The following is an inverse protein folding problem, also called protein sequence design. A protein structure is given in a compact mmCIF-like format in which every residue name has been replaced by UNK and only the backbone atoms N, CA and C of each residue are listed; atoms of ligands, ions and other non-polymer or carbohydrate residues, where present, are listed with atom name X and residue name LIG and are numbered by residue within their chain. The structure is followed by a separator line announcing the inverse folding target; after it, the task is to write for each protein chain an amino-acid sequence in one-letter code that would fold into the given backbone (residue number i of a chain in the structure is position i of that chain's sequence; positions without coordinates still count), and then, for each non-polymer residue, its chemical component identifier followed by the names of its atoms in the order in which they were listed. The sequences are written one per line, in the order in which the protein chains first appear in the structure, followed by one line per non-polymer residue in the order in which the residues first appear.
data_IF_585411523787
#
_entry.id   IF_585411523787
#
_cell.length_a   1.000
_cell.length_b   1.000
_cell.length_c   1.000
_cell.angle_alpha   90.00
_cell.angle_beta   90.00
_cell.angle_gamma   90.00
#
_symmetry.space_group_name_H-M   'P 1'
#
loop_
_entity.id
_entity.type
_entity.pdbx_description
1 polymer ?
#
# COMPACT_ATOMS: atom_id res chain seq x y z
N UNK A 1 3.46 57.18 67.88
CA UNK A 1 5.05 56.13 67.36
C UNK A 1 4.19 55.38 66.34
N UNK A 2 3.82 55.84 65.10
CA UNK A 2 3.10 54.44 64.30
C UNK A 2 3.80 54.04 63.08
N UNK A 3 3.61 52.26 63.05
CA UNK A 3 4.63 52.39 62.33
C UNK A 3 3.91 51.65 60.67
N UNK A 4 3.79 52.47 59.86
CA UNK A 4 3.27 52.30 58.68
C UNK A 4 4.29 50.65 57.96
N UNK A 5 3.45 49.46 57.96
CA UNK A 5 3.82 48.96 57.28
C UNK A 5 3.68 48.71 55.38
N UNK A 6 3.88 48.91 54.73
CA UNK A 6 4.32 48.98 53.20
C UNK A 6 4.24 47.32 53.06
N UNK A 7 3.37 47.18 52.36
CA UNK A 7 2.58 45.20 52.08
C UNK A 7 3.69 45.65 50.44
N UNK A 8 4.61 45.17 49.94
CA UNK A 8 4.80 45.07 48.66
C UNK A 8 3.98 44.06 47.99
N UNK A 9 2.69 43.84 47.33
CA UNK A 9 2.47 42.63 46.30
C UNK A 9 3.35 42.81 45.17
N UNK A 10 4.08 41.69 45.15
CA UNK A 10 4.58 40.96 44.01
C UNK A 10 3.92 40.24 43.02
N UNK A 11 3.08 40.83 42.05
CA UNK A 11 2.61 40.01 40.95
C UNK A 11 3.45 39.67 39.98
N UNK A 12 3.58 38.44 40.40
CA UNK A 12 4.05 37.04 39.25
C UNK A 12 3.56 37.06 38.66
N UNK A 13 3.34 37.53 36.96
CA UNK A 13 2.92 37.48 36.03
C UNK A 13 3.59 35.99 35.28
N UNK A 14 3.20 35.34 35.78
CA UNK A 14 3.95 33.65 34.94
C UNK A 14 3.17 33.62 33.49
N UNK A 15 3.94 34.11 32.84
CA UNK A 15 4.24 33.40 31.35
C UNK A 15 4.03 32.17 30.80
N UNK A 16 3.13 31.51 30.57
CA UNK A 16 2.65 30.38 30.31
C UNK A 16 2.62 30.79 28.96
N UNK A 17 3.83 30.25 28.72
CA UNK A 17 4.44 30.39 27.19
C UNK A 17 3.64 28.85 26.43
N UNK A 18 2.78 28.91 25.77
CA UNK A 18 1.42 27.78 25.20
C UNK A 18 3.11 27.61 23.64
N UNK A 19 4.20 26.25 23.82
CA UNK A 19 4.75 26.17 23.27
C UNK A 19 3.81 25.50 22.42
N UNK A 20 3.17 26.18 21.36
CA UNK A 20 2.73 25.45 20.24
C UNK A 20 3.66 24.52 19.44
N UNK A 21 3.96 23.58 19.18
CA UNK A 21 4.56 22.62 18.54
C UNK A 21 3.84 22.71 17.31
N UNK A 22 4.50 23.43 16.85
CA UNK A 22 4.68 23.59 15.13
C UNK A 22 4.60 22.02 14.83
N UNK A 23 3.90 21.07 14.39
CA UNK A 23 4.00 20.20 13.62
C UNK A 23 4.50 20.95 12.11
N UNK A 24 5.79 20.41 12.45
CA UNK A 24 6.07 20.71 10.86
C UNK A 24 5.47 19.91 9.90
N UNK A 25 4.67 20.73 9.04
CA UNK A 25 3.69 19.91 8.07
C UNK A 25 4.52 18.97 7.27
N UNK A 26 4.07 17.57 7.17
CA UNK A 26 5.14 16.90 5.97
C UNK A 26 5.48 17.11 4.55
N UNK A 27 4.59 18.10 4.05
CA UNK A 27 4.58 18.31 2.53
C UNK A 27 5.85 20.02 2.47
N UNK A 28 5.84 20.80 4.19
CA UNK A 28 6.57 22.08 3.97
C UNK A 28 8.11 21.15 4.10
N UNK A 29 8.13 20.31 4.77
CA UNK A 29 9.03 19.57 5.05
C UNK A 29 9.88 18.45 3.84
N UNK A 30 8.61 18.15 3.12
CA UNK A 30 9.25 17.39 2.00
C UNK A 30 10.03 18.18 1.20
N UNK A 31 9.11 19.51 0.31
CA UNK A 31 9.65 20.60 0.00
C UNK A 31 10.51 21.52 0.08
N UNK A 32 10.97 21.80 1.52
CA UNK A 32 12.29 22.43 2.11
C UNK A 32 13.39 21.67 1.87
N UNK A 33 13.42 20.46 2.66
CA UNK A 33 13.96 19.29 2.30
C UNK A 33 14.81 18.55 0.74
N UNK A 34 14.11 19.34 0.02
CA UNK A 34 14.08 18.30 -1.57
C UNK A 34 13.74 17.25 -1.67
N UNK A 35 13.01 16.36 -0.69
CA UNK A 35 13.11 14.83 -0.32
C UNK A 35 11.84 14.12 -0.29
N UNK A 36 11.31 13.35 -0.81
CA UNK A 36 10.23 12.55 -0.17
C UNK A 36 10.75 11.49 -0.22
N UNK A 37 10.06 10.29 0.83
CA UNK A 37 10.96 9.26 1.35
C UNK A 37 8.89 8.08 0.96
N UNK A 38 9.15 7.55 -0.13
CA UNK A 38 8.15 6.48 -0.58
C UNK A 38 8.31 5.16 0.10
N UNK A 39 7.58 4.22 -0.03
CA UNK A 39 7.37 3.21 0.28
C UNK A 39 7.87 2.15 -0.93
N UNK A 40 8.21 1.17 -0.87
CA UNK A 40 8.48 0.64 -2.50
C UNK A 40 8.14 -1.27 -2.10
N UNK A 41 7.19 -2.02 -2.63
CA UNK A 41 7.32 -3.54 -2.79
C UNK A 41 7.42 -4.10 -3.82
N UNK A 42 9.26 -4.38 -4.18
CA UNK A 42 9.61 -4.71 -5.05
C UNK A 42 9.55 -6.27 -5.41
N UNK A 43 8.05 -6.79 -4.70
CA UNK A 43 8.09 -8.26 -4.79
C UNK A 43 6.29 -8.32 -5.96
N UNK A 44 6.12 -7.31 -5.93
CA UNK A 44 4.50 -7.32 -5.94
C UNK A 44 4.38 -6.72 -7.93
N UNK A 45 4.45 -7.96 -8.41
CA UNK A 45 4.22 -7.40 -10.13
C UNK A 45 2.83 -7.64 -10.05
N UNK A 46 2.18 -6.45 -11.37
CA UNK A 46 3.38 -5.81 -12.27
C UNK A 46 3.45 -4.17 -11.30
N UNK A 47 3.17 -4.19 -10.05
CA UNK A 47 2.78 -3.08 -9.09
C UNK A 47 4.57 -2.65 -8.90
N UNK A 48 5.35 -3.14 -8.26
CA UNK A 48 6.68 -3.27 -7.97
C UNK A 48 7.26 -4.70 -8.19
N UNK A 49 8.67 -4.34 -8.87
CA UNK A 49 9.50 -5.44 -9.07
C UNK A 49 10.95 -4.76 -9.00
N UNK A 50 11.78 -5.84 -9.54
CA UNK A 50 12.91 -5.59 -9.62
C UNK A 50 12.98 -5.62 -11.48
N UNK A 51 13.77 -4.90 -12.03
CA UNK A 51 13.93 -4.69 -13.31
C UNK A 51 15.20 -5.51 -13.61
N UNK A 52 15.82 -6.18 -15.10
CA UNK A 52 17.23 -7.07 -15.59
C UNK A 52 18.23 -6.35 -14.76
N UNK A 53 18.25 -5.35 -14.50
CA UNK A 53 19.29 -4.12 -13.91
C UNK A 53 19.67 -4.47 -12.29
N UNK A 54 18.25 -4.94 -11.33
CA UNK A 54 18.37 -4.98 -10.37
C UNK A 54 17.99 -3.81 -9.83
N UNK A 55 16.82 -2.72 -10.45
CA UNK A 55 16.56 -1.37 -9.94
C UNK A 55 14.89 -1.82 -9.79
N UNK A 56 14.65 -0.96 -8.70
CA UNK A 56 13.30 -0.90 -8.63
C UNK A 56 11.94 -0.67 -10.03
N UNK A 57 11.55 -1.00 -10.80
CA UNK A 57 10.82 -1.10 -11.12
C UNK A 57 8.83 -1.02 -11.04
N UNK A 58 7.80 -0.93 -12.02
CA UNK A 58 6.54 -1.58 -11.53
C UNK A 58 5.38 0.05 -11.54
N UNK A 59 4.63 -0.21 -11.89
CA UNK A 59 3.46 0.90 -12.18
C UNK A 59 3.58 1.45 -10.73
N UNK A 60 3.50 1.52 -9.39
CA UNK A 60 3.45 1.87 -7.87
C UNK A 60 4.86 2.51 -7.79
N UNK A 61 6.33 2.33 -8.25
CA UNK A 61 7.05 2.59 -8.30
C UNK A 61 7.15 3.91 -9.57
N UNK A 62 7.04 3.23 -10.90
CA UNK A 62 6.46 5.09 -11.76
C UNK A 62 5.47 6.05 -11.61
N UNK A 63 4.64 5.61 -10.46
CA UNK A 63 3.46 6.41 -9.93
C UNK A 63 4.61 7.67 -8.80
N UNK A 64 5.59 6.96 -7.93
CA UNK A 64 6.05 7.24 -7.19
C UNK A 64 7.17 8.25 -7.53
N UNK A 65 8.30 7.99 -8.78
CA UNK A 65 8.32 8.73 -9.36
C UNK A 65 7.62 9.78 -10.20
N UNK A 66 6.97 9.87 -10.77
CA UNK A 66 5.97 10.92 -11.31
C UNK A 66 5.74 11.74 -9.69
N UNK A 67 5.12 11.43 -8.94
CA UNK A 67 5.03 12.54 -7.55
C UNK A 67 5.81 13.19 -7.20
N UNK A 68 7.16 12.65 -7.11
CA UNK A 68 8.92 13.39 -6.81
C UNK A 68 8.68 14.36 -7.41
N UNK A 69 8.70 14.14 -8.77
CA UNK A 69 8.83 14.73 -10.26
C UNK A 69 8.23 16.02 -10.19
N UNK A 70 6.91 15.79 -9.82
CA UNK A 70 5.88 16.58 -10.03
C UNK A 70 6.16 17.88 -8.58
N UNK A 71 6.73 17.18 -7.45
CA UNK A 71 7.08 18.02 -6.31
C UNK A 71 8.75 18.77 -6.36
N UNK A 72 9.28 18.36 -7.35
CA UNK A 72 10.33 19.03 -7.51
C UNK A 72 11.49 18.45 -7.02
N UNK A 73 11.35 17.32 -6.21
CA UNK A 73 12.40 16.94 -5.27
C UNK A 73 12.74 15.48 -5.60
N UNK A 74 13.96 15.09 -4.41
CA UNK A 74 13.96 13.70 -4.60
C UNK A 74 13.79 12.14 -4.14
N UNK A 75 13.65 11.68 -4.99
CA UNK A 75 12.83 9.88 -4.30
C UNK A 75 14.04 9.47 -3.85
N UNK A 76 12.92 8.95 -2.45
CA UNK A 76 13.73 7.79 -1.95
C UNK A 76 12.96 6.60 -1.23
N UNK A 77 13.18 5.65 -2.39
CA UNK A 77 12.45 4.24 -2.28
C UNK A 77 12.71 4.02 -0.98
N UNK A 78 11.57 3.64 -0.04
CA UNK A 78 11.90 2.41 1.28
C UNK A 78 11.32 1.57 0.72
N UNK A 79 12.18 -0.09 0.68
CA UNK A 79 11.52 -0.89 0.28
C UNK A 79 11.30 -1.79 1.36
N UNK A 80 9.93 -2.20 1.63
CA UNK A 80 9.00 -2.75 2.16
C UNK A 80 8.53 -4.19 1.82
N UNK A 81 7.92 -5.07 2.99
CA UNK A 81 7.36 -6.07 2.17
C UNK A 81 5.12 -5.66 2.76
N UNK A 82 4.92 -6.43 1.75
CA UNK A 82 2.87 -6.16 2.41
C UNK A 82 2.92 -5.63 3.75
N UNK A 83 3.22 -6.27 4.96
CA UNK A 83 2.96 -6.35 6.63
C UNK A 83 4.03 -5.11 6.57
N UNK A 84 4.88 -4.29 6.12
CA UNK A 84 5.93 -3.53 6.65
C UNK A 84 5.09 -1.90 6.32
N UNK A 85 4.26 -1.94 5.22
CA UNK A 85 3.91 -0.96 4.72
C UNK A 85 3.24 0.29 5.24
N UNK A 86 2.18 -0.19 6.52
CA UNK A 86 2.09 0.72 7.17
C UNK A 86 2.86 1.34 8.20
N UNK A 87 3.66 0.22 9.04
CA UNK A 87 4.38 0.47 9.73
C UNK A 87 5.43 1.32 9.66
N UNK A 88 6.06 1.18 8.50
CA UNK A 88 7.00 2.21 7.86
C UNK A 88 6.72 3.72 8.12
N UNK A 89 5.24 3.78 7.73
CA UNK A 89 4.89 5.11 7.37
C UNK A 89 4.32 5.39 9.19
N UNK A 90 3.86 4.65 9.71
CA UNK A 90 3.96 5.32 10.98
C UNK A 90 4.39 5.32 11.61
N UNK A 91 5.60 4.65 11.67
CA UNK A 91 7.19 5.10 12.53
C UNK A 91 7.87 6.05 12.06
N UNK A 92 7.31 6.96 10.67
CA UNK A 92 7.65 7.97 10.17
C UNK A 92 9.34 7.71 8.71
N UNK A 93 9.30 6.48 8.78
CA UNK A 93 10.67 5.84 7.88
C UNK A 93 10.02 6.11 6.37
N UNK A 94 8.74 6.18 5.81
CA UNK A 94 8.41 6.71 4.68
C UNK A 94 7.45 7.98 5.22
N UNK A 95 7.29 8.86 3.96
CA UNK A 95 6.07 10.06 3.99
C UNK A 95 4.88 9.76 3.79
N UNK A 96 5.14 8.57 2.30
CA UNK A 96 3.84 8.34 1.48
C UNK A 96 4.05 6.45 1.57
N UNK A 97 2.84 6.21 1.67
CA UNK A 97 2.86 4.32 0.73
C UNK A 97 2.18 4.61 -0.36
N UNK A 98 2.78 4.35 -1.40
CA UNK A 98 2.34 3.65 -2.40
C UNK A 98 3.04 2.57 -2.95
N UNK A 99 2.01 1.12 -2.96
CA UNK A 99 2.27 0.18 -2.72
C UNK A 99 1.43 -0.73 -2.83
N UNK A 100 0.56 -0.05 -4.29
CA UNK A 100 -0.91 -0.83 -4.17
C UNK A 100 -1.76 -1.25 -2.89
N UNK A 101 -1.72 -0.10 -1.70
CA UNK A 101 -2.43 -0.94 -0.77
C UNK A 101 -3.59 -0.91 -0.43
N UNK A 102 -4.15 -1.35 -0.76
CA UNK A 102 -5.71 -1.52 -1.05
C UNK A 102 -6.49 -0.73 0.47
N UNK A 103 -7.63 0.16 0.01
CA UNK A 103 -8.53 0.87 0.62
C UNK A 103 -9.69 -0.34 1.82
N UNK A 104 -8.98 -0.40 2.76
CA UNK A 104 -10.21 -1.08 3.58
C UNK A 104 -10.72 -0.33 5.18
N UNK A 105 -11.80 -0.76 5.63
CA UNK A 105 -12.27 -0.10 6.82
C UNK A 105 -11.12 -0.09 8.00
N UNK A 106 -10.43 -1.40 8.28
CA UNK A 106 -9.61 -1.56 9.21
C UNK A 106 -8.31 -0.63 9.17
N UNK A 107 -7.69 -0.73 7.61
CA UNK A 107 -6.50 0.21 7.22
C UNK A 107 -7.39 1.52 7.54
N UNK A 108 -8.47 1.96 6.96
CA UNK A 108 -8.76 3.89 7.46
C UNK A 108 -8.44 3.69 8.69
N UNK A 109 -8.65 3.11 9.41
CA UNK A 109 -9.15 3.95 10.88
C UNK A 109 -7.10 3.90 11.77
N UNK A 110 -6.45 3.38 10.88
CA UNK A 110 -5.15 3.28 11.13
C UNK A 110 -3.93 4.70 10.21
N UNK A 111 -4.08 4.78 9.32
CA UNK A 111 -3.58 5.36 8.22
C UNK A 111 -4.67 6.56 7.61
N UNK A 112 -4.59 7.43 6.93
CA UNK A 112 -5.28 8.30 6.06
C UNK A 112 -5.49 8.21 4.08
N UNK A 113 -6.11 7.69 3.90
CA UNK A 113 -6.10 7.45 2.06
C UNK A 113 -6.70 9.03 1.14
N UNK A 114 -5.71 9.16 0.18
CA UNK A 114 -5.91 9.68 -1.08
C UNK A 114 -7.01 9.20 -1.83
N UNK A 115 -7.55 10.19 -2.78
CA UNK A 115 -8.43 9.20 -3.72
C UNK A 115 -7.33 7.81 -4.42
N UNK A 116 -8.37 6.83 -4.64
CA UNK A 116 -8.26 5.64 -5.24
C UNK A 116 -7.33 6.22 -6.65
N UNK A 117 -5.79 5.79 -6.91
CA UNK A 117 -5.03 5.69 -8.07
C UNK A 117 -5.42 4.46 -9.20
N UNK A 118 -5.67 3.35 -8.42
CA UNK A 118 -6.03 1.87 -9.07
C UNK A 118 -6.57 1.02 -8.34
N UNK A 119 -6.96 0.17 -9.15
CA UNK A 119 -8.04 -1.00 -8.80
C UNK A 119 -7.20 -3.12 -8.73
N UNK A 120 -7.70 -3.39 -8.11
CA UNK A 120 -7.33 -4.71 -8.32
C UNK A 120 -8.27 -5.66 -7.81
N UNK A 121 -8.35 -6.99 -8.47
CA UNK A 121 -8.69 -8.11 -7.64
C UNK A 121 -8.22 -9.32 -7.58
N UNK A 122 -8.31 -9.55 -5.98
CA UNK A 122 -7.59 -10.97 -5.58
C UNK A 122 -8.25 -12.21 -6.09
N UNK A 123 -7.83 -12.48 -6.29
CA UNK A 123 -7.85 -14.28 -7.05
C UNK A 123 -7.31 -15.47 -6.10
N UNK A 124 -7.77 -16.66 -6.27
CA UNK A 124 -7.22 -18.06 -5.82
C UNK A 124 -6.97 -18.35 -7.12
N UNK A 125 -5.28 -19.01 -7.10
CA UNK A 125 -4.49 -19.62 -8.37
C UNK A 125 -4.06 -20.77 -7.89
N UNK A 126 -4.44 -22.01 -9.33
CA UNK A 126 -3.65 -23.24 -8.92
C UNK A 126 -3.54 -23.68 -10.37
N UNK A 127 -2.45 -24.69 -10.05
CA UNK A 127 -2.49 -25.84 -11.62
C UNK A 127 -3.57 -26.43 -12.01
N UNK A 128 -4.30 -26.17 -13.14
CA UNK A 128 -5.50 -26.84 -14.15
C UNK A 128 -5.87 -27.97 -12.85
N UNK A 129 -5.15 -28.76 -12.86
CA UNK A 129 -5.72 -30.35 -12.39
C UNK A 129 -6.03 -30.02 -10.90
N UNK A 130 -5.71 -29.18 -10.34
CA UNK A 130 -7.09 -28.53 -9.30
C UNK A 130 -8.14 -28.40 -9.43
N UNK A 131 -9.00 -29.10 -8.87
CA UNK A 131 -10.23 -29.05 -8.78
C UNK A 131 -10.65 -27.79 -7.47
N UNK A 132 -11.08 -26.16 -8.07
CA UNK A 132 -11.65 -25.37 -7.32
C UNK A 132 -12.00 -24.47 -8.41
N UNK A 133 -13.26 -24.01 -7.67
CA UNK A 133 -14.50 -23.46 -7.95
C UNK A 133 -15.09 -22.20 -6.94
N UNK A 134 -14.75 -22.70 -6.13
CA UNK A 134 -15.81 -21.44 -4.94
C UNK A 134 -14.32 -21.87 -3.94
N UNK A 135 -14.76 -21.18 -2.73
CA UNK A 135 -14.15 -21.17 -1.34
C UNK A 135 -14.46 -22.47 -0.53
N UNK A 136 -15.25 -22.69 -0.90
CA UNK A 136 -15.58 -24.35 -0.30
C UNK A 136 -14.77 -25.54 -0.66
N UNK A 137 -14.42 -25.11 -1.70
CA UNK A 137 -13.15 -26.10 -2.53
C UNK A 137 -11.74 -25.93 -2.13
N UNK A 138 -11.90 -24.90 -0.85
CA UNK A 138 -10.76 -25.13 -0.18
C UNK A 138 -10.52 -26.30 0.72
N UNK A 139 -11.32 -27.06 1.31
CA UNK A 139 -11.54 -27.74 2.29
C UNK A 139 -10.52 -28.37 2.19
N UNK A 140 -8.77 -29.12 3.17
CA UNK A 140 -8.36 -29.57 3.30
C UNK A 140 -7.29 -28.95 2.57
N UNK A 141 -7.13 -28.14 1.66
CA UNK A 141 -6.11 -27.65 0.82
C UNK A 141 -5.19 -27.05 1.70
N UNK A 142 -3.70 -26.90 1.03
CA UNK A 142 -2.48 -25.75 1.22
C UNK A 142 -2.84 -24.46 0.69
N UNK A 143 -3.17 -23.68 1.03
CA UNK A 143 -3.26 -21.82 0.55
C UNK A 143 -2.64 -21.24 1.08
N UNK A 144 -1.94 -21.06 -0.45
CA UNK A 144 -0.62 -19.91 0.25
C UNK A 144 -1.01 -18.98 -0.18
N UNK A 145 -0.81 -17.76 0.93
CA UNK A 145 -1.42 -16.51 1.17
C UNK A 145 0.19 -15.42 1.65
N UNK A 146 -0.41 -13.99 1.37
CA UNK A 146 0.93 -13.13 1.55
C UNK A 146 0.63 -12.34 2.98
N UNK A 147 1.28 -12.11 4.09
CA UNK A 147 1.01 -10.68 5.32
C UNK A 147 1.25 -9.64 4.74
N UNK A 148 0.40 -8.82 5.35
CA UNK A 148 -0.24 -7.79 5.42
C UNK A 148 -1.23 -7.16 3.71
N UNK A 149 -1.82 -8.53 2.73
CA UNK A 149 -1.99 -8.20 1.85
C UNK A 149 -4.03 -8.11 2.11
N UNK A 150 -4.20 -8.17 1.14
CA UNK A 150 -6.37 -7.96 1.04
C UNK A 150 -6.72 -9.57 1.12
N UNK A 151 -5.55 -10.35 0.51
CA UNK A 151 -5.82 -11.95 0.92
C UNK A 151 -5.57 -12.43 1.88
N UNK A 152 -5.12 -11.84 3.22
CA UNK A 152 -4.72 -12.04 4.59
C UNK A 152 -6.48 -11.35 5.24
N UNK A 153 -6.57 -10.37 4.79
CA UNK A 153 -8.02 -9.67 5.60
C UNK A 153 -9.26 -10.50 5.18
N UNK A 154 -9.23 -11.17 3.63
CA UNK A 154 -10.43 -11.68 3.36
C UNK A 154 -10.27 -13.09 3.80
N UNK A 155 -9.42 -13.85 2.58
CA UNK A 155 -9.52 -15.11 2.69
C UNK A 155 -10.00 -15.97 4.09
N UNK A 156 -9.43 -16.27 5.05
CA UNK A 156 -9.88 -16.38 6.26
C UNK A 156 -11.50 -16.20 6.30
N UNK A 157 -12.12 -15.56 5.98
CA UNK A 157 -13.44 -14.82 5.93
C UNK A 157 -14.51 -16.08 5.61
N UNK A 158 -13.99 -16.57 4.63
CA UNK A 158 -14.58 -17.49 3.53
C UNK A 158 -14.29 -18.82 3.25
N UNK A 159 -13.16 -18.82 4.01
CA UNK A 159 -12.58 -20.27 3.74
C UNK A 159 -13.16 -21.30 4.85
N UNK A 160 -13.39 -22.56 3.95
CA UNK A 160 -13.50 -23.82 5.50
C UNK A 160 -12.53 -23.72 6.71
N UNK A 161 -12.86 -24.35 7.37
CA UNK A 161 -12.28 -24.37 8.87
C UNK A 161 -11.44 -25.12 8.95
N UNK A 162 -11.66 -25.84 7.94
CA UNK A 162 -10.03 -27.29 7.49
C UNK A 162 -9.11 -26.70 6.40
N UNK A 163 -9.46 -25.85 5.86
CA UNK A 163 -8.42 -25.25 5.47
C UNK A 163 -7.09 -24.90 5.51
N UNK A 164 -5.96 -25.16 4.98
CA UNK A 164 -4.84 -24.59 5.72
C UNK A 164 -3.89 -23.83 4.82
N UNK A 165 -4.52 -22.70 6.18
CA UNK A 165 -3.58 -20.99 5.15
C UNK A 165 -2.38 -21.21 5.75
N UNK A 166 -1.45 -20.95 4.94
CA UNK A 166 0.05 -21.11 4.63
C UNK A 166 0.40 -19.62 4.42
N UNK A 167 1.02 -18.79 5.51
CA UNK A 167 1.64 -17.53 5.07
C UNK A 167 2.66 -17.19 5.14
N UNK A 168 2.99 -16.45 3.94
CA UNK A 168 4.20 -16.04 3.70
C UNK A 168 4.73 -14.55 3.85
N UNK A 169 6.14 -13.80 3.92
CA UNK A 169 6.13 -12.38 4.38
C UNK A 169 6.12 -11.41 2.96
N UNK A 170 6.35 -12.46 2.12
CA UNK A 170 6.52 -11.64 0.68
C UNK A 170 5.48 -12.39 -0.45
N UNK A 171 4.86 -11.83 -1.48
CA UNK A 171 4.18 -12.00 -2.84
C UNK A 171 5.56 -13.35 -3.79
N UNK A 172 6.59 -12.91 -3.64
CA UNK A 172 7.82 -13.50 -4.63
C UNK A 172 7.81 -15.31 -3.52
N UNK A 173 7.80 -15.27 -2.41
CA UNK A 173 7.68 -16.29 -1.57
C UNK A 173 6.40 -17.28 -1.45
N UNK A 174 5.32 -16.55 -1.73
CA UNK A 174 4.08 -17.18 -2.00
C UNK A 174 3.99 -17.69 -3.51
N UNK A 175 4.50 -17.25 -4.19
CA UNK A 175 4.80 -17.84 -5.67
C UNK A 175 5.53 -18.62 -5.75
N UNK A 176 6.51 -18.98 -5.12
CA UNK A 176 7.54 -20.17 -5.13
C UNK A 176 6.89 -21.22 -4.94
N UNK A 177 6.07 -21.53 -3.48
CA UNK A 177 5.45 -21.96 -2.79
C UNK A 177 4.43 -22.82 -3.65
N UNK A 178 4.05 -21.81 -4.43
CA UNK A 178 2.92 -22.34 -5.66
C UNK A 178 3.45 -23.32 -6.43
N UNK A 179 4.55 -22.30 -7.31
CA UNK A 179 5.39 -23.29 -8.32
C UNK A 179 6.32 -24.43 -7.98
N UNK A 180 6.59 -24.81 -6.69
CA UNK A 180 7.03 -26.10 -5.94
C UNK A 180 6.26 -27.40 -5.69
N UNK A 181 5.07 -26.51 -5.26
CA UNK A 181 3.84 -27.05 -4.45
C UNK A 181 3.81 -27.81 -3.25
N UNK A 182 4.74 -26.64 -3.12
CA UNK A 182 4.48 -26.70 -1.25
C UNK A 182 3.30 -26.37 -0.40
N UNK A 183 2.64 -25.87 -1.46
CA UNK A 183 1.02 -25.15 -1.40
C UNK A 183 -0.10 -25.58 -2.43
N UNK A 184 -0.98 -25.90 -2.13
CA UNK A 184 -1.44 -26.49 -3.81
C UNK A 184 -2.76 -25.49 -4.21
N UNK A 185 -2.60 -24.10 -3.35
CA UNK A 185 -3.31 -23.08 -4.62
C UNK A 185 -2.57 -22.00 -3.66
N UNK A 186 -2.57 -20.78 -3.91
CA UNK A 186 -2.10 -19.65 -3.91
C UNK A 186 -2.87 -18.05 -4.07
N UNK A 187 -3.36 -17.19 -3.15
CA UNK A 187 -4.12 -15.96 -3.57
C UNK A 187 -3.37 -15.16 -3.63
N UNK A 188 -3.45 -14.19 -4.56
CA UNK A 188 -2.62 -12.68 -4.97
C UNK A 188 -4.03 -12.29 -6.13
N UNK A 189 -2.90 -10.81 -5.98
CA UNK A 189 -3.87 -9.81 -6.98
C UNK A 189 -3.45 -10.80 -8.80
N UNK A 190 -4.65 -10.59 -9.37
CA UNK A 190 -4.74 -10.96 -11.09
C UNK A 190 -3.62 -10.81 -11.38
N UNK A 191 -3.11 -9.70 -11.87
CA UNK A 191 -2.24 -9.41 -12.69
C UNK A 191 -0.88 -9.65 -12.64
N UNK A 192 -0.50 -10.18 -10.90
CA UNK A 192 0.33 -10.99 -10.72
C UNK A 192 0.38 -12.82 -11.21
N UNK A 193 -1.13 -13.06 -10.52
CA UNK A 193 -1.42 -14.44 -11.01
C UNK A 193 -1.13 -14.51 -13.06
N UNK A 194 -1.53 -13.54 -13.55
CA UNK A 194 -1.25 -13.75 -14.98
C UNK A 194 0.08 -13.90 -15.43
N UNK A 195 1.18 -13.00 -14.17
CA UNK A 195 2.41 -12.95 -14.79
C UNK A 195 2.57 -13.86 -14.50
N UNK A 196 2.86 -14.63 -13.55
CA UNK A 196 3.35 -16.09 -12.98
C UNK A 196 2.95 -16.90 -14.06
N UNK A 197 1.44 -17.48 -14.06
CA UNK A 197 1.07 -18.31 -15.62
C UNK A 197 2.11 -18.34 -16.95
N UNK A 198 2.30 -16.59 -17.33
CA UNK A 198 2.80 -16.22 -18.47
C UNK A 198 4.29 -16.93 -18.35
N UNK A 199 4.64 -16.74 -17.37
CA UNK A 199 6.63 -17.02 -17.26
C UNK A 199 6.33 -18.64 -16.94
N UNK A 200 5.46 -19.34 -16.31
CA UNK A 200 5.31 -20.63 -16.12
C UNK A 200 4.46 -21.45 -17.13
N UNK A 201 4.29 -21.27 -17.80
CA UNK A 201 3.09 -21.92 -18.65
C UNK A 201 3.37 -23.64 -18.95
N UNK A 202 4.38 -24.57 -18.40
CA UNK A 202 4.10 -25.74 -17.92
C UNK A 202 3.54 -26.07 -17.09
N UNK A 203 3.59 -25.09 -16.11
CA UNK A 203 2.51 -25.60 -14.64
C UNK A 203 0.80 -25.32 -14.95
N UNK A 204 0.66 -24.86 -16.13
CA UNK A 204 -0.79 -24.56 -16.75
C UNK A 204 -1.54 -23.91 -14.98
N UNK A 205 -1.27 -22.99 -15.04
CA UNK A 205 -1.71 -22.37 -13.87
C UNK A 205 -3.05 -21.60 -14.32
N UNK A 206 -4.43 -21.53 -13.47
CA UNK A 206 -5.72 -21.16 -13.52
C UNK A 206 -6.17 -19.92 -12.40
N UNK A 207 -6.94 -19.23 -13.25
CA UNK A 207 -7.68 -18.22 -11.86
C UNK A 207 -8.52 -19.18 -11.24
N UNK A 208 -9.16 -19.89 -10.13
CA UNK A 208 -9.84 -20.44 -9.96
C UNK A 208 -11.04 -19.76 -9.74
N UNK A 209 -11.37 -18.83 -8.54
CA UNK A 209 -12.12 -17.56 -8.17
C UNK A 209 -11.76 -16.02 -7.74
N UNK A 210 -12.54 -15.91 -7.70
CA UNK A 210 -12.44 -13.63 -7.34
C UNK A 210 -12.25 -13.96 -5.99
N UNK A 211 -11.76 -13.80 -4.93
CA UNK A 211 -11.85 -13.39 -3.34
C UNK A 211 -12.39 -11.96 -3.31
N UNK A 212 -11.82 -10.99 -3.76
CA UNK A 212 -12.53 -9.47 -3.35
C UNK A 212 -11.89 -8.72 -4.48
N UNK A 213 -12.67 -7.86 -4.61
CA UNK A 213 -12.06 -6.65 -5.55
C UNK A 213 -11.87 -5.08 -4.53
N UNK A 214 -11.12 -4.51 -4.84
CA UNK A 214 -10.55 -3.23 -4.23
C UNK A 214 -9.95 -2.18 -4.74
N UNK A 215 -10.05 -1.11 -4.34
CA UNK A 215 -9.98 -0.03 -4.96
C UNK A 215 -8.17 0.20 -4.27
N UNK A 216 -7.12 0.92 -4.60
CA UNK A 216 -5.65 1.11 -3.58
C UNK A 216 -5.72 2.75 -3.87
N UNK A 217 -4.85 2.87 -3.01
CA UNK A 217 -4.88 4.07 -2.79
C UNK A 217 -3.33 4.99 -2.36
N UNK A 218 -2.74 6.09 -2.59
CA UNK A 218 -1.76 6.84 -1.46
C UNK A 218 -2.07 6.73 0.07
N UNK A 219 -1.43 6.56 0.77
CA UNK A 219 -1.60 6.74 2.11
C UNK A 219 -0.47 7.47 2.81
N UNK A 220 -0.91 8.17 3.71
CA UNK A 220 -0.21 8.76 5.00
C UNK A 220 -0.35 8.66 5.94
N UNK A 221 0.72 9.26 7.28
CA UNK A 221 -0.09 8.99 8.38
C UNK A 221 -0.96 9.66 9.09
N UNK A 222 -2.00 9.66 10.04
CA UNK A 222 -2.87 10.31 10.76
C UNK A 222 -2.54 11.37 11.17
N UNK A 223 -3.15 13.01 10.86
CA UNK A 223 -2.52 14.02 11.43
C UNK A 223 -2.03 15.01 10.38
N UNK A 224 -1.35 14.07 9.11
CA UNK A 224 -0.75 14.67 8.07
C UNK A 224 -1.82 14.99 6.59
N UNK A 225 -2.71 16.24 7.15
CA UNK A 225 -4.05 16.75 6.40
C UNK A 225 -3.44 17.73 5.41
N UNK A 226 -2.28 18.31 5.39
CA UNK A 226 -1.96 19.09 3.94
C UNK A 226 -1.08 18.35 2.79
N UNK A 227 -0.73 17.04 3.31
CA UNK A 227 -0.29 16.35 2.38
C UNK A 227 -1.22 15.60 1.87
N UNK A 228 -2.34 15.38 2.75
CA UNK A 228 -3.27 14.70 2.27
C UNK A 228 -3.83 15.22 1.40
N UNK A 229 -4.57 16.53 1.74
CA UNK A 229 -4.77 17.19 0.71
C UNK A 229 -4.04 17.36 -1.21
N UNK A 230 -3.08 18.03 -0.71
CA UNK A 230 -1.81 17.96 -1.61
C UNK A 230 -1.72 16.70 -2.55
N UNK A 231 -2.26 15.32 -1.81
CA UNK A 231 -2.30 14.58 -2.69
C UNK A 231 -3.28 14.06 -3.63
N UNK A 232 -4.54 14.61 -2.84
CA UNK A 232 -6.04 14.31 -3.39
C UNK A 232 -5.74 15.40 -4.62
N UNK A 233 -5.58 16.43 -4.71
CA UNK A 233 -5.40 17.24 -5.51
C UNK A 233 -4.14 16.46 -6.85
N UNK A 234 -3.59 16.21 -6.44
CA UNK A 234 -2.75 15.61 -7.23
C UNK A 234 -2.99 14.61 -8.40
N UNK A 235 -3.60 13.42 -6.94
CA UNK A 235 -4.29 11.96 -8.08
C UNK A 235 -5.11 12.88 -8.97
N UNK A 236 -6.22 13.50 -8.54
CA UNK A 236 -7.04 14.54 -9.51
C UNK A 236 -6.67 14.65 -10.50
N UNK A 237 -5.71 15.48 -10.94
CA UNK A 237 -5.19 16.08 -11.70
C UNK A 237 -3.96 14.93 -12.45
N UNK A 238 -3.67 14.24 -12.27
CA UNK A 238 -3.03 13.10 -13.17
C UNK A 238 -4.02 12.11 -13.28
N UNK A 239 -4.94 11.96 -12.50
CA UNK A 239 -5.93 11.26 -13.42
C UNK A 239 -6.57 12.35 -14.59
N UNK A 240 -6.45 13.17 -13.95
CA UNK A 240 -7.75 13.72 -15.69
C UNK A 240 -6.89 14.16 -16.53
N UNK A 241 -5.29 14.32 -16.34
CA UNK A 241 -4.82 14.28 -17.62
C UNK A 241 -4.27 12.94 -18.40
N UNK A 242 -4.39 12.17 -17.52
CA UNK A 242 -4.68 10.81 -18.43
C UNK A 242 -3.11 10.20 -17.59
N UNK A 243 -2.69 10.53 -17.02
CA UNK A 243 -0.54 10.40 -16.54
C UNK A 243 -1.26 8.96 -15.78
N UNK A 244 -2.11 9.15 -14.61
CA UNK A 244 -1.89 8.14 -13.82
C UNK A 244 -2.44 6.70 -14.41
N UNK A 245 -3.46 6.66 -15.69
CA UNK A 245 -3.83 5.81 -15.94
C UNK A 245 -3.17 5.69 -17.29
N UNK A 246 -2.01 5.76 -17.63
CA UNK A 246 -0.75 5.89 -18.81
C UNK A 246 -0.17 4.94 -17.79
N UNK A 247 0.41 5.13 -16.58
CA UNK A 247 1.52 4.49 -16.01
C UNK A 247 0.89 2.52 -15.79
N UNK A 248 -0.65 3.08 -15.32
CA UNK A 248 -1.40 1.77 -15.05
C UNK A 248 -1.24 0.73 -16.40
N UNK A 249 -1.78 1.56 -17.73
CA UNK A 249 -2.11 0.48 -18.77
C UNK A 249 -0.34 0.38 -19.22
N UNK A 250 0.38 0.66 -19.03
CA UNK A 250 2.24 0.60 -19.20
C UNK A 250 2.37 -0.85 -18.52
N UNK A 251 2.21 -1.03 -17.18
CA UNK A 251 2.63 -1.77 -16.43
C UNK A 251 1.86 -3.16 -16.61
N UNK A 252 0.46 -3.12 -16.24
CA UNK A 252 -0.70 -3.97 -16.32
C UNK A 252 -1.22 -4.41 -17.09
N UNK A 253 -1.18 -3.97 -18.73
CA UNK A 253 -1.80 -3.92 -19.95
C UNK A 253 -3.04 -4.13 -19.90
N UNK A 254 -3.78 -3.25 -19.36
CA UNK A 254 -5.45 -2.88 -18.85
C UNK A 254 -5.59 -1.06 -18.89
N UNK A 255 -6.36 -0.91 -19.61
CA UNK A 255 -7.10 0.68 -19.07
C UNK A 255 -6.93 0.64 -17.64
N UNK A 256 -6.96 1.58 -17.07
CA UNK A 256 -7.58 2.21 -15.69
C UNK A 256 -9.17 2.43 -16.11
N UNK A 257 -10.02 1.57 -15.16
CA UNK A 257 -11.27 1.54 -14.91
C UNK A 257 -11.77 3.11 -14.28
N UNK A 258 -12.85 3.71 -14.49
CA UNK A 258 -13.49 5.04 -13.28
C UNK A 258 -13.27 4.63 -11.89
N UNK A 259 -12.58 5.29 -11.49
CA UNK A 259 -12.17 5.36 -9.70
C UNK A 259 -13.33 6.19 -9.09
N UNK A 260 -13.67 5.67 -8.12
CA UNK A 260 -14.41 6.46 -6.92
C UNK A 260 -13.93 7.87 -6.73
N UNK A 261 -14.27 8.85 -6.22
CA UNK A 261 -13.61 10.07 -5.47
C UNK A 261 -14.04 10.19 -4.19
N UNK A 262 -13.73 10.39 -3.14
CA UNK A 262 -14.59 10.81 -2.27
C UNK A 262 -13.55 12.24 -1.35
#
# INVERSE_FOLDING_TARGET
MKKNFITCFLITTALIGSIITAHAQSLDRIIKDKKIRITAEVTSPPFGILDKSGQPDGSEIATARQLAKDLGVELELVQVTGAQRIPALLAGRADVAISSLSITIDRAKTVMFANPHGALSVIVTAPQNIKISTASDLSGKRVGITRGTLEEATLPKIAPKDAQLVMFDDIASTIQALLSGQVDCASFSSFAAKSVADRNPDKKLENKFTVATAYYAVAVKPGDFDLLQFLNTWVWLRTSDGTLGNIYEEHTGVKLIDLPKF
#
